data_IF_099393748658
#
_entry.id   IF_099393748658
#
_cell.length_a   1.000
_cell.length_b   1.000
_cell.length_c   1.000
_cell.angle_alpha   90.00
_cell.angle_beta   90.00
_cell.angle_gamma   90.00
#
_symmetry.space_group_name_H-M   'P 1'
#
loop_
_entity.id
_entity.type
_entity.pdbx_description
1 polymer ?
#
# COMPACT_ATOMS: atom_id res chain seq x y z
N UNK A 1 -2.95 10.87 -20.74
CA UNK A 1 -1.50 10.20 -20.44
C UNK A 1 -1.67 9.66 -19.12
N UNK A 2 -2.58 9.07 -18.33
CA UNK A 2 -2.30 9.23 -17.10
C UNK A 2 -2.44 7.45 -16.07
N UNK A 3 -2.06 7.07 -17.01
CA UNK A 3 -1.82 5.49 -16.17
C UNK A 3 -0.23 5.12 -15.78
N UNK A 4 0.46 5.96 -16.22
CA UNK A 4 1.77 5.76 -15.88
C UNK A 4 2.35 6.65 -14.52
N UNK A 5 1.33 7.72 -14.18
CA UNK A 5 1.55 8.38 -12.71
C UNK A 5 1.45 7.39 -11.58
N UNK A 6 -0.17 6.64 -11.95
CA UNK A 6 -0.73 6.14 -10.67
C UNK A 6 0.53 4.42 -10.33
N UNK A 7 0.66 4.42 -11.66
CA UNK A 7 1.41 3.46 -11.58
C UNK A 7 3.16 3.27 -10.82
N UNK A 8 3.11 4.18 -11.09
CA UNK A 8 4.15 5.34 -10.20
C UNK A 8 4.52 5.48 -8.46
N UNK A 9 3.00 5.86 -8.23
CA UNK A 9 2.57 6.01 -6.63
C UNK A 9 2.08 4.49 -6.36
N UNK A 10 2.22 3.74 -6.80
CA UNK A 10 1.98 2.08 -6.29
C UNK A 10 3.38 1.94 -5.95
N UNK A 11 4.24 1.81 -6.88
CA UNK A 11 5.23 1.49 -7.21
C UNK A 11 6.40 2.45 -5.81
N UNK A 12 5.96 3.51 -5.14
CA UNK A 12 6.45 4.12 -4.72
C UNK A 12 5.81 3.60 -3.37
N UNK A 13 4.90 2.94 -2.97
CA UNK A 13 4.35 2.55 -1.51
C UNK A 13 4.63 1.30 -1.60
N UNK A 14 4.81 0.17 -2.52
CA UNK A 14 5.12 -1.29 -2.50
C UNK A 14 6.70 -1.15 -1.99
N UNK A 15 7.28 0.32 -2.09
CA UNK A 15 8.78 0.00 -2.07
C UNK A 15 8.59 0.77 -0.12
N UNK A 16 8.69 1.47 0.09
CA UNK A 16 7.76 2.11 1.34
C UNK A 16 7.72 0.85 2.48
N UNK A 17 6.36 0.73 1.74
CA UNK A 17 5.97 -0.85 2.88
C UNK A 17 5.97 -1.83 2.48
N UNK A 18 5.81 -3.10 4.03
CA UNK A 18 6.32 -4.76 3.78
C UNK A 18 5.01 -5.25 3.00
N UNK A 19 4.21 -4.68 3.88
CA UNK A 19 2.72 -5.35 3.91
C UNK A 19 2.05 -4.12 3.38
N UNK A 20 0.64 -4.63 2.89
CA UNK A 20 -0.65 -3.88 2.63
C UNK A 20 -1.54 -3.17 3.55
N UNK A 21 -1.31 -3.47 5.39
CA UNK A 21 -1.83 -3.49 6.38
C UNK A 21 -0.98 -2.17 7.13
N UNK A 22 0.75 -2.17 6.58
CA UNK A 22 1.73 -1.01 7.11
C UNK A 22 1.57 0.12 6.20
N UNK A 23 0.96 0.14 5.33
CA UNK A 23 0.73 0.99 4.71
C UNK A 23 -0.48 1.97 4.94
N UNK A 24 -1.90 0.81 5.79
CA UNK A 24 -3.13 1.39 5.95
C UNK A 24 -2.63 2.26 7.42
N UNK A 25 -1.56 1.45 7.91
CA UNK A 25 -1.55 1.45 9.67
C UNK A 25 -0.58 3.31 9.38
N UNK A 26 -0.01 3.63 8.05
CA UNK A 26 0.52 4.71 8.36
C UNK A 26 -0.03 5.85 7.36
N UNK A 27 -1.68 5.65 7.54
CA UNK A 27 -2.58 6.46 7.20
C UNK A 27 -3.80 6.65 8.32
N UNK A 28 -3.37 6.08 9.67
CA UNK A 28 -4.23 5.69 10.71
C UNK A 28 -3.99 6.96 11.74
N UNK A 29 -3.82 8.09 12.05
CA UNK A 29 -4.04 9.04 12.71
C UNK A 29 -4.42 8.64 14.58
N UNK A 30 -3.47 9.55 15.30
CA UNK A 30 -4.22 9.56 16.57
C UNK A 30 -5.02 9.90 17.18
N UNK A 31 -5.58 10.51 16.05
CA UNK A 31 -7.11 11.30 16.19
C UNK A 31 -8.69 9.77 15.88
N UNK A 32 -7.85 9.49 15.20
CA UNK A 32 -8.26 8.11 14.66
C UNK A 32 -8.57 7.31 15.59
N UNK A 33 -7.75 6.96 16.35
CA UNK A 33 -7.96 6.05 17.26
C UNK A 33 -8.15 7.12 18.55
N UNK A 34 -8.30 7.78 19.39
CA UNK A 34 -9.02 8.75 20.22
C UNK A 34 -10.19 8.46 19.69
N UNK A 35 -11.32 8.59 18.67
CA UNK A 35 -12.61 8.62 18.66
C UNK A 35 -12.80 6.82 18.32
N UNK A 36 -12.54 6.18 17.43
CA UNK A 36 -12.77 5.18 17.37
C UNK A 36 -12.76 3.48 18.23
N UNK A 37 -11.03 3.93 18.89
CA UNK A 37 -10.42 3.43 20.28
C UNK A 37 -10.06 1.95 19.49
N UNK A 38 -10.36 1.45 18.37
CA UNK A 38 -10.20 0.37 17.40
C UNK A 38 -9.24 0.48 15.98
N UNK A 39 -8.16 0.02 15.88
CA UNK A 39 -7.12 0.33 15.29
C UNK A 39 -8.13 -0.51 13.95
N UNK A 40 -8.48 -1.90 14.19
CA UNK A 40 -8.92 -2.61 12.91
C UNK A 40 -10.25 -2.02 12.01
N UNK A 41 -11.13 -1.15 13.03
CA UNK A 41 -12.14 0.30 12.76
C UNK A 41 -11.59 0.62 11.83
N UNK A 42 -10.23 1.64 12.21
CA UNK A 42 -9.44 2.69 11.79
C UNK A 42 -9.40 2.29 10.61
N UNK A 43 -8.25 1.07 10.31
CA UNK A 43 -7.93 0.81 9.40
C UNK A 43 -9.01 0.41 7.93
N UNK A 44 -10.02 -0.27 8.35
CA UNK A 44 -11.40 -0.69 7.39
C UNK A 44 -11.58 0.79 6.64
N UNK A 45 -11.72 1.97 7.78
CA UNK A 45 -12.34 3.14 7.48
C UNK A 45 -10.99 3.57 5.67
N UNK A 46 -9.92 3.32 6.48
CA UNK A 46 -8.49 4.58 5.51
C UNK A 46 -8.86 3.43 4.22
N UNK A 47 -8.78 1.73 4.24
CA UNK A 47 -9.39 1.36 2.88
C UNK A 47 -10.23 1.20 1.88
N UNK A 48 -11.32 1.55 2.77
CA UNK A 48 -13.09 2.28 2.33
C UNK A 48 -12.93 3.54 1.93
N UNK A 49 -11.44 4.68 1.56
CA UNK A 49 -11.28 5.71 1.72
C UNK A 49 -12.05 6.78 2.22
N UNK A 50 -12.97 6.37 3.49
CA UNK A 50 -13.65 7.05 4.32
C UNK A 50 -12.36 7.90 5.07
N UNK A 51 -11.37 7.70 5.49
CA UNK A 51 -10.25 8.25 5.93
C UNK A 51 -8.97 8.27 5.41
N UNK A 52 -8.01 9.11 6.14
CA UNK A 52 -7.02 9.78 4.72
C UNK A 52 -7.06 10.34 3.55
N UNK A 53 -5.94 10.99 3.32
CA UNK A 53 -6.10 11.94 2.57
C UNK A 53 -5.24 11.58 0.97
N UNK A 54 -4.97 10.29 0.74
CA UNK A 54 -3.92 9.78 -0.20
C UNK A 54 -5.11 8.58 -0.85
N UNK A 55 -4.72 8.79 -2.48
CA UNK A 55 -5.46 7.84 -3.11
C UNK A 55 -5.61 6.54 -2.70
N UNK A 56 -6.64 6.18 -2.86
CA UNK A 56 -7.14 4.36 -2.78
C UNK A 56 -6.50 3.67 -3.74
N UNK A 57 -5.28 3.00 -2.90
CA UNK A 57 -4.64 2.18 -3.23
C UNK A 57 -5.32 0.60 -2.52
N UNK A 58 -6.05 -0.02 -4.02
CA UNK A 58 -6.87 -1.45 -3.92
C UNK A 58 -5.48 -2.34 -2.74
N UNK A 59 -5.96 -3.13 -2.05
CA UNK A 59 -5.05 -4.49 -1.96
C UNK A 59 -4.60 -5.39 -2.78
N UNK A 60 -5.45 -5.72 -4.00
CA UNK A 60 -4.86 -6.46 -5.35
C UNK A 60 -4.26 -5.65 -5.88
N UNK A 61 -3.94 -4.41 -6.05
CA UNK A 61 -3.10 -3.37 -6.99
C UNK A 61 -1.71 -3.15 -6.14
N UNK A 62 -1.76 -3.13 -4.67
CA UNK A 62 -0.44 -3.65 -3.84
C UNK A 62 0.22 -4.93 -4.31
N UNK A 63 -0.63 -5.84 -3.89
CA UNK A 63 0.00 -7.53 -3.74
C UNK A 63 0.43 -7.62 -5.07
N UNK A 64 -0.19 -7.21 -5.87
CA UNK A 64 0.18 -7.70 -7.72
C UNK A 64 1.31 -7.11 -7.83
N UNK A 65 1.71 -5.55 -7.42
CA UNK A 65 2.84 -4.81 -7.60
C UNK A 65 4.26 -5.20 -6.84
N UNK A 66 3.78 -5.32 -5.68
CA UNK A 66 4.71 -6.58 -4.17
C UNK A 66 5.25 -7.62 -5.09
N UNK A 67 4.44 -8.29 -5.22
CA UNK A 67 4.63 -9.52 -6.30
C UNK A 67 5.58 -9.40 -7.20
N UNK A 68 4.89 -8.70 -8.29
CA UNK A 68 5.72 -8.53 -9.91
C UNK A 68 7.94 -7.75 -9.31
N UNK A 69 7.48 -7.05 -8.04
CA UNK A 69 9.26 -6.26 -7.85
C UNK A 69 9.71 -7.98 -7.48
N UNK A 70 9.37 -8.92 -6.36
CA UNK A 70 9.77 -9.80 -5.77
C UNK A 70 9.94 -10.83 -6.82
N UNK A 71 9.26 -11.19 -8.24
CA UNK A 71 9.83 -12.21 -9.44
C UNK A 71 10.44 -11.31 -9.96
N UNK A 72 11.02 -9.93 -10.37
CA UNK A 72 11.78 -9.17 -11.00
C UNK A 72 13.04 -9.54 -10.50
N UNK A 73 13.55 -8.80 -8.79
CA UNK A 73 14.23 -9.00 -7.78
C UNK A 73 15.08 -10.39 -7.64
N UNK A 74 13.69 -11.68 -8.21
CA UNK A 74 14.06 -13.18 -7.99
C UNK A 74 15.01 -13.89 -9.42
N UNK A 75 14.80 -13.12 -10.83
CA UNK A 75 14.82 -13.22 -12.73
C UNK A 75 16.11 -12.55 -12.38
N UNK A 76 16.37 -11.26 -11.84
CA UNK A 76 17.73 -10.93 -12.00
C UNK A 76 18.59 -11.66 -11.06
N UNK A 77 18.87 -12.12 -9.84
CA UNK A 77 19.36 -12.76 -9.06
C UNK A 77 19.78 -14.19 -9.93
N UNK A 78 19.12 -14.77 -10.64
CA UNK A 78 19.29 -16.07 -11.50
C UNK A 78 20.25 -15.95 -12.77
N UNK A 79 19.69 -14.78 -13.39
CA UNK A 79 20.52 -15.09 -14.64
C UNK A 79 21.77 -14.27 -14.61
N UNK A 80 22.39 -14.08 -13.34
CA UNK A 80 23.76 -13.40 -13.09
C UNK A 80 24.48 -14.43 -12.53
N UNK A 81 23.76 -15.75 -12.67
CA UNK A 81 24.85 -16.95 -12.21
C UNK A 81 24.64 -17.60 -13.34
#
# INVERSE_FOLDING_TARGET
MDQDEGMSAVDNIVTQFNTYEDFLDSQITTVDLYYLEDESLARQLVELGYRGTVEIVKREDFEARKAAIDIARQAERTQKK
#
